data_IF_902054058627
#
_entry.id   IF_902054058627
#
_cell.length_a   1.000
_cell.length_b   1.000
_cell.length_c   1.000
_cell.angle_alpha   90.00
_cell.angle_beta   90.00
_cell.angle_gamma   90.00
#
_symmetry.space_group_name_H-M   'P 1'
#
loop_
_entity.id
_entity.type
_entity.pdbx_description
1 polymer ?
#
# COMPACT_ATOMS: atom_id res chain seq x y z
N UNK A 1 0.46 -10.55 -8.92
CA UNK A 1 -1.00 -10.70 -7.13
C UNK A 1 -1.63 -9.54 -7.47
N UNK A 2 -2.71 -9.24 -6.73
CA UNK A 2 -3.87 -8.24 -6.25
C UNK A 2 -3.39 -7.84 -5.25
N UNK A 3 -3.10 -6.69 -4.97
CA UNK A 3 -3.49 -5.58 -3.51
C UNK A 3 -4.09 -4.64 -3.44
N UNK A 4 -4.48 -4.98 -2.21
CA UNK A 4 -5.51 -4.15 -1.92
C UNK A 4 -5.09 -2.25 -1.41
N UNK A 5 -5.50 -1.69 -1.19
CA UNK A 5 -4.58 -0.08 -0.70
C UNK A 5 -5.73 0.78 -0.66
N UNK A 6 -5.53 1.89 0.41
CA UNK A 6 -6.39 2.93 0.52
C UNK A 6 -5.90 3.86 1.77
N UNK A 7 -6.55 5.18 1.86
CA UNK A 7 -6.07 5.59 3.16
C UNK A 7 -6.79 5.23 4.70
N UNK A 8 -5.79 5.10 5.60
CA UNK A 8 -6.62 5.01 7.05
C UNK A 8 -7.34 5.87 7.42
N UNK A 9 -8.34 5.36 7.85
CA UNK A 9 -9.64 7.04 7.64
C UNK A 9 -9.22 7.79 9.01
N UNK A 10 -8.42 7.31 9.76
CA UNK A 10 -8.03 8.20 11.15
C UNK A 10 -7.02 9.19 10.88
N UNK A 11 -5.90 8.89 10.61
CA UNK A 11 -4.73 9.29 10.06
C UNK A 11 -4.68 9.57 8.93
N UNK A 12 -5.06 9.00 7.35
CA UNK A 12 -4.71 9.76 6.29
C UNK A 12 -3.55 9.19 5.92
N UNK A 13 -2.93 7.79 6.64
CA UNK A 13 -1.74 7.42 6.06
C UNK A 13 -2.21 6.30 4.81
N UNK A 14 -1.42 5.97 4.02
CA UNK A 14 -1.46 5.08 2.98
C UNK A 14 -1.11 3.93 3.65
N UNK A 15 -2.19 2.51 3.46
CA UNK A 15 -2.32 1.37 3.78
C UNK A 15 -2.51 0.55 3.22
N UNK A 16 -1.78 -1.03 3.24
CA UNK A 16 -2.21 -1.71 2.86
C UNK A 16 -2.39 -3.19 3.39
N UNK A 17 -3.56 -4.20 2.45
CA UNK A 17 -4.44 -5.32 3.48
C UNK A 17 -3.62 -5.97 3.32
N UNK A 18 -3.12 -6.49 4.63
CA UNK A 18 -2.63 -7.65 4.93
C UNK A 18 -2.83 -9.24 4.92
N UNK A 19 -4.05 -9.69 4.87
CA UNK A 19 -5.13 -10.77 4.60
C UNK A 19 -6.15 -10.52 5.89
N UNK A 20 -6.08 -9.79 7.18
CA UNK A 20 -6.45 -9.42 7.85
C UNK A 20 -6.82 -8.10 9.23
N UNK A 21 -5.85 -7.48 8.28
CA UNK A 21 -5.96 -6.02 8.82
C UNK A 21 -5.06 -5.32 7.86
N UNK A 22 -4.82 -3.74 8.40
CA UNK A 22 -4.27 -2.49 7.41
C UNK A 22 -2.66 -2.66 8.12
N UNK A 23 -1.36 -2.52 6.89
CA UNK A 23 -0.41 -2.36 7.46
C UNK A 23 0.10 -1.03 6.92
N UNK A 24 0.89 -0.13 7.61
CA UNK A 24 1.63 1.23 6.35
C UNK A 24 2.33 0.77 5.68
N UNK A 25 3.22 -0.75 6.16
CA UNK A 25 4.27 -1.62 4.84
C UNK A 25 3.77 -2.19 3.94
N UNK A 26 4.66 -1.88 2.65
CA UNK A 26 3.77 -2.31 1.63
C UNK A 26 4.43 -3.72 1.55
N UNK A 27 5.38 -4.20 2.59
CA UNK A 27 5.91 -5.63 2.37
C UNK A 27 5.38 -6.45 3.30
N UNK A 28 4.53 -6.04 4.37
CA UNK A 28 2.97 -6.91 4.63
C UNK A 28 2.23 -7.41 3.68
N UNK A 29 2.00 -6.75 2.35
CA UNK A 29 0.72 -6.78 1.89
C UNK A 29 0.14 -8.31 1.21
N UNK A 30 -1.03 -8.91 1.44
CA UNK A 30 -1.16 -9.96 1.05
C UNK A 30 -2.15 -9.63 -0.48
N UNK A 31 -1.82 -10.76 -1.44
CA UNK A 31 -2.67 -10.85 -2.35
C UNK A 31 -4.31 -11.02 -1.93
N UNK A 32 -5.20 -10.30 -2.10
CA UNK A 32 -6.65 -10.54 -2.56
C UNK A 32 -7.58 -11.53 -2.83
N UNK A 33 -6.85 -11.86 -3.96
CA UNK A 33 -7.38 -12.86 -4.66
C UNK A 33 -8.50 -12.72 -5.53
N UNK A 34 -9.52 -13.18 -5.45
CA UNK A 34 -11.27 -13.42 -5.90
C UNK A 34 -11.75 -12.34 -5.36
N UNK A 35 -11.68 -12.38 -3.52
CA UNK A 35 -12.12 -12.06 -2.84
C UNK A 35 -12.37 -10.18 -2.45
N UNK A 36 -11.00 -9.44 -3.49
CA UNK A 36 -10.63 -8.61 -3.16
C UNK A 36 -12.07 -7.31 -3.15
N UNK A 37 -12.96 -7.39 -4.12
CA UNK A 37 -13.97 -6.09 -4.02
C UNK A 37 -14.38 -6.69 -2.94
N UNK A 38 -14.90 -7.78 -2.20
CA UNK A 38 -15.56 -7.93 -1.20
C UNK A 38 -14.97 -7.29 -0.05
N UNK A 39 -14.02 -7.84 0.12
CA UNK A 39 -12.86 -6.87 1.56
C UNK A 39 -12.94 -5.58 1.25
N UNK A 40 -12.61 -4.81 0.12
CA UNK A 40 -12.63 -3.63 -0.30
C UNK A 40 -14.11 -2.79 0.35
N UNK A 41 -15.05 -3.86 0.28
CA UNK A 41 -16.57 -3.06 0.33
C UNK A 41 -16.60 -3.32 1.97
N UNK A 42 -16.35 -4.19 2.65
CA UNK A 42 -16.43 -4.78 4.05
C UNK A 42 -15.73 -3.74 4.71
N UNK A 43 -14.37 -3.19 4.34
CA UNK A 43 -13.58 -2.66 4.80
C UNK A 43 -14.10 -1.12 4.61
N UNK A 44 -14.75 -0.63 3.91
CA UNK A 44 -14.80 1.04 3.27
C UNK A 44 -16.19 1.50 4.23
N UNK A 45 -17.02 -0.19 4.10
CA UNK A 45 -18.00 0.54 4.79
C UNK A 45 -17.96 -0.08 6.22
N UNK A 46 -17.09 -0.68 6.98
CA UNK A 46 -16.91 -0.66 8.34
C UNK A 46 -15.96 0.83 8.90
N UNK A 47 -15.72 1.61 7.67
CA UNK A 47 -14.87 2.57 8.09
C UNK A 47 -13.71 3.00 8.52
N UNK A 48 -12.68 1.72 8.20
CA UNK A 48 -11.39 1.74 8.25
C UNK A 48 -10.05 1.92 7.29
N UNK A 49 -10.93 2.21 6.18
CA UNK A 49 -10.29 2.77 4.81
C UNK A 49 -11.08 3.63 4.41
N UNK A 50 -10.31 4.62 3.73
CA UNK A 50 -11.27 5.29 2.58
C UNK A 50 -10.68 5.58 1.10
N UNK A 51 -11.63 5.18 0.52
CA UNK A 51 -11.07 5.36 -0.94
C UNK A 51 -10.16 4.04 -1.45
N UNK A 52 -10.48 3.03 -0.83
CA UNK A 52 -9.89 1.76 -1.23
C UNK A 52 -10.22 1.44 -2.43
N UNK A 53 -8.96 0.95 -3.14
CA UNK A 53 -8.62 0.38 -4.51
C UNK A 53 -8.02 -0.66 -4.76
N UNK A 54 -7.75 -1.29 -5.84
CA UNK A 54 -7.09 -3.02 -6.03
C UNK A 54 -6.53 -2.22 -6.89
N UNK A 55 -4.77 -2.34 -7.07
CA UNK A 55 -3.82 -2.76 -7.99
C UNK A 55 -3.24 -4.36 -8.16
N UNK A 56 -2.33 -3.99 -9.70
CA UNK A 56 -1.69 -5.83 -9.58
C UNK A 56 -0.51 -4.98 -9.01
N UNK A 57 0.15 -6.10 -8.30
CA UNK A 57 1.99 -6.43 -7.68
C UNK A 57 2.47 -7.55 -8.48
N UNK A 58 3.94 -7.26 -8.26
CA UNK A 58 4.54 -8.70 -8.52
C UNK A 58 5.00 -8.94 -7.07
N UNK A 59 5.38 -10.35 -6.89
CA UNK A 59 5.87 -10.60 -5.85
C UNK A 59 6.98 -11.07 -5.83
N UNK A 60 8.12 -10.27 -5.01
CA UNK A 60 9.34 -10.71 -4.71
C UNK A 60 9.81 -10.86 -3.74
N UNK A 61 11.52 -10.98 -3.84
CA UNK A 61 11.73 -11.69 -2.35
C UNK A 61 12.00 -10.76 -0.91
N UNK A 62 11.46 -9.54 -1.32
CA UNK A 62 11.81 -8.29 0.02
C UNK A 62 9.94 -7.95 -0.02
N UNK A 63 9.08 -8.69 -0.65
CA UNK A 63 7.91 -8.47 -0.59
C UNK A 63 7.03 -8.29 -1.83
N UNK A 64 5.46 -7.71 -1.70
CA UNK A 64 5.29 -7.55 -2.76
C UNK A 64 5.86 -5.44 -3.34
N UNK A 65 5.77 -6.05 -4.50
CA UNK A 65 5.67 -4.55 -5.68
C UNK A 65 5.11 -4.04 -6.22
N UNK A 66 4.17 -2.93 -6.32
CA UNK A 66 3.47 -2.58 -7.08
C UNK A 66 3.96 -2.40 -8.45
N UNK A 67 3.29 -2.65 -9.51
CA UNK A 67 3.46 -3.03 -10.86
C UNK A 67 3.73 -1.05 -11.48
N UNK A 68 2.59 -0.23 -10.78
CA UNK A 68 2.51 1.26 -11.36
C UNK A 68 3.33 2.39 -10.17
N UNK A 69 4.17 2.60 -11.07
CA UNK A 69 5.08 4.06 -10.80
C UNK A 69 4.53 4.77 -9.48
N UNK A 70 3.01 5.26 -9.55
CA UNK A 70 2.18 5.86 -9.24
C UNK A 70 2.28 5.31 -7.68
N UNK A 71 1.98 3.65 -7.34
CA UNK A 71 1.16 2.90 -6.69
C UNK A 71 2.88 2.84 -5.47
N UNK A 72 4.10 2.80 -6.19
CA UNK A 72 5.04 2.51 -5.66
C UNK A 72 5.20 3.98 -4.55
N UNK A 73 5.23 5.53 -5.49
CA UNK A 73 5.57 6.47 -4.65
C UNK A 73 4.58 6.50 -3.79
N UNK A 74 2.86 6.29 -3.68
CA UNK A 74 2.17 6.17 -2.43
C UNK A 74 2.59 5.27 -1.45
N UNK A 75 3.88 3.74 -2.13
CA UNK A 75 3.95 3.06 -0.67
C UNK A 75 4.97 3.50 -0.09
N UNK A 76 6.07 4.56 -0.74
CA UNK A 76 6.90 4.99 -0.15
C UNK A 76 6.68 6.36 0.58
N UNK A 77 6.15 7.58 0.17
CA UNK A 77 6.13 8.59 0.64
C UNK A 77 6.23 9.69 -0.37
N UNK A 78 6.05 10.89 -0.21
CA UNK A 78 6.69 11.82 -1.17
C UNK A 78 7.67 12.09 -1.94
N UNK A 79 7.98 12.45 -2.97
CA UNK A 79 9.56 12.37 -3.72
C UNK A 79 9.92 13.58 -3.18
N UNK A 80 9.41 15.02 -3.47
CA UNK A 80 9.65 16.26 -3.26
C UNK A 80 9.96 16.99 -1.47
N UNK A 81 9.70 15.69 -0.60
CA UNK A 81 10.09 15.62 0.94
C UNK A 81 10.30 14.12 1.38
N UNK A 82 11.36 13.98 1.01
CA UNK A 82 12.07 12.61 1.89
C UNK A 82 12.03 12.41 2.91
N UNK A 83 12.59 13.42 3.79
CA UNK A 83 12.28 13.43 4.95
C UNK A 83 11.37 13.12 5.79
N UNK A 84 10.17 13.07 5.45
CA UNK A 84 7.87 12.50 5.16
C UNK A 84 8.15 11.11 4.65
N UNK A 85 9.10 10.71 3.93
CA UNK A 85 8.92 9.21 3.36
C UNK A 85 8.66 7.79 4.84
N UNK A 86 8.48 6.71 4.81
CA UNK A 86 8.66 5.88 5.61
C UNK A 86 9.90 5.43 5.73
N UNK A 87 10.70 5.64 4.79
CA UNK A 87 12.40 5.46 4.99
C UNK A 87 12.93 6.41 4.95
N UNK A 88 12.89 7.59 5.94
CA UNK A 88 13.24 9.08 6.02
C UNK A 88 14.89 8.62 6.22
N UNK A 89 15.55 7.85 6.81
CA UNK A 89 17.07 7.96 7.21
C UNK A 89 17.83 7.13 6.03
N UNK A 90 17.29 6.18 5.24
CA UNK A 90 17.62 5.55 3.63
C UNK A 90 17.87 6.26 2.73
N UNK A 91 19.00 7.56 2.57
CA UNK A 91 19.05 8.42 1.33
C UNK A 91 19.00 7.32 -0.13
N UNK A 92 18.74 6.19 -0.29
CA UNK A 92 18.73 5.37 -1.28
C UNK A 92 16.80 4.89 -1.41
N UNK A 93 16.39 5.04 -0.44
CA UNK A 93 15.07 4.44 -0.42
C UNK A 93 14.04 4.93 -1.78
N UNK A 94 14.31 6.30 -2.22
CA UNK A 94 13.73 6.63 -3.51
C UNK A 94 13.76 5.97 -4.46
N UNK A 95 15.32 5.00 -4.93
CA UNK A 95 15.51 3.94 -6.12
C UNK A 95 14.73 3.21 -6.17
N UNK A 96 13.96 2.55 -5.10
CA UNK A 96 12.79 1.59 -5.03
C UNK A 96 11.78 2.01 -5.71
N UNK A 97 11.44 3.09 -6.25
CA UNK A 97 10.34 3.19 -6.85
C UNK A 97 10.22 3.42 -8.55
N UNK A 98 11.74 3.21 -8.76
CA UNK A 98 12.17 3.36 -10.25
C UNK A 98 12.18 1.71 -10.75
#
# INVERSE_FOLDING_TARGET
MKLLTGNDLKTGFVTWWTGSDWSLHIEDAADVGEHGEATLAAEEGARRVNAPYIINGEATAEGPRPAHIKDRIRALGPTVRPDLTLKPADPAAGDWVI
#
